data_IF_453807790896
#
_entry.id   IF_453807790896
#
_cell.length_a   1.000
_cell.length_b   1.000
_cell.length_c   1.000
_cell.angle_alpha   90.00
_cell.angle_beta   90.00
_cell.angle_gamma   90.00
#
_symmetry.space_group_name_H-M   'P 1'
#
loop_
_entity.id
_entity.type
_entity.pdbx_description
1 polymer ?
#
# COMPACT_ATOMS: atom_id res chain seq x y z
N UNK A 1 -15.71 -6.97 -9.25
CA UNK A 1 -15.33 -8.12 -8.64
C UNK A 1 -16.58 -8.33 -7.71
N UNK A 2 -16.30 -9.57 -6.66
CA UNK A 2 -17.89 -9.97 -5.96
C UNK A 2 -17.28 -10.49 -4.20
N UNK A 3 -17.73 -10.00 -4.12
CA UNK A 3 -17.93 -10.22 -2.35
C UNK A 3 -17.59 -11.51 -1.71
N UNK A 4 -16.70 -11.76 -0.94
CA UNK A 4 -16.71 -12.92 -0.79
C UNK A 4 -17.28 -13.75 0.81
N UNK A 5 -17.76 -14.82 1.11
CA UNK A 5 -18.33 -14.74 2.16
C UNK A 5 -17.65 -14.86 3.54
N UNK A 6 -17.65 -14.26 4.82
CA UNK A 6 -17.14 -14.74 5.79
C UNK A 6 -16.36 -16.17 6.09
N UNK A 7 -16.65 -16.95 5.45
CA UNK A 7 -16.77 -18.51 5.42
C UNK A 7 -15.87 -19.06 4.82
N UNK A 8 -15.19 -18.31 3.74
CA UNK A 8 -14.74 -18.06 2.15
C UNK A 8 -13.25 -18.26 3.08
N UNK A 9 -11.96 -19.47 2.61
CA UNK A 9 -10.66 -19.39 3.10
C UNK A 9 -10.03 -18.57 2.56
N UNK A 10 -9.92 -17.68 1.45
CA UNK A 10 -9.04 -16.84 0.54
C UNK A 10 -8.01 -17.51 0.04
N UNK A 11 -7.71 -18.87 -0.69
CA UNK A 11 -6.87 -19.43 -0.46
C UNK A 11 -6.29 -19.83 0.28
N UNK A 12 -6.47 -19.91 1.75
CA UNK A 12 -6.10 -20.58 3.00
C UNK A 12 -5.17 -18.86 3.55
N UNK A 13 -6.17 -17.82 3.33
CA UNK A 13 -5.41 -16.63 4.02
C UNK A 13 -6.12 -15.95 5.08
N UNK A 14 -7.63 -16.33 4.84
CA UNK A 14 -8.15 -16.16 5.76
C UNK A 14 -7.91 -16.15 7.68
N UNK A 15 -7.45 -17.40 8.08
CA UNK A 15 -6.12 -17.42 9.39
C UNK A 15 -5.91 -16.54 10.03
N UNK A 16 -4.67 -16.07 8.57
CA UNK A 16 -3.44 -15.19 8.82
C UNK A 16 -3.97 -13.82 8.68
N UNK A 17 -4.95 -13.40 7.89
CA UNK A 17 -5.35 -12.13 8.35
C UNK A 17 -6.05 -11.21 9.02
N UNK A 18 -6.99 -12.67 10.07
CA UNK A 18 -7.73 -12.64 11.65
C UNK A 18 -6.99 -13.05 12.68
N UNK A 19 -5.54 -13.37 12.60
CA UNK A 19 -4.92 -13.21 13.57
C UNK A 19 -4.21 -11.82 14.27
N UNK A 20 -4.27 -12.35 15.61
CA UNK A 20 -4.41 -10.87 16.51
C UNK A 20 -2.92 -9.91 15.78
N UNK A 21 -1.88 -10.60 15.09
CA UNK A 21 -0.79 -10.02 14.92
C UNK A 21 -0.96 -8.98 13.50
N UNK A 22 -2.06 -9.25 13.21
CA UNK A 22 -2.59 -9.46 11.43
C UNK A 22 -3.41 -8.08 11.38
N UNK A 23 -4.17 -6.79 12.61
CA UNK A 23 -4.89 -6.13 12.80
C UNK A 23 -4.44 -5.02 11.54
N UNK A 24 -3.21 -4.48 11.30
CA UNK A 24 -3.11 -3.66 10.86
C UNK A 24 -2.69 -4.31 9.30
N UNK A 25 -2.67 -5.28 9.06
CA UNK A 25 -2.04 -6.13 7.90
C UNK A 25 -1.06 -7.14 8.40
N UNK A 26 -1.49 -8.41 7.41
CA UNK A 26 -0.56 -9.24 7.26
C UNK A 26 0.97 -9.34 6.26
N UNK A 27 2.19 -9.27 6.31
CA UNK A 27 3.21 -9.58 5.62
C UNK A 27 3.38 -10.62 5.65
N UNK A 28 3.36 -11.42 4.45
CA UNK A 28 3.81 -12.88 4.17
C UNK A 28 5.75 -12.69 4.46
N UNK A 29 6.36 -13.90 4.87
CA UNK A 29 7.87 -13.81 4.53
C UNK A 29 8.33 -15.15 3.45
N UNK A 30 7.59 -15.49 2.91
CA UNK A 30 7.94 -16.68 2.04
C UNK A 30 8.11 -16.03 0.61
N UNK A 31 8.39 -14.59 0.47
CA UNK A 31 8.75 -14.19 -1.15
C UNK A 31 10.29 -13.67 -1.27
N UNK A 32 10.93 -13.71 -2.44
CA UNK A 32 12.12 -13.94 -2.35
C UNK A 32 13.06 -12.52 -2.60
N UNK A 33 12.00 -11.42 -2.63
CA UNK A 33 12.15 -10.06 -2.67
C UNK A 33 10.95 -8.99 -2.07
N UNK A 34 11.40 -8.10 -2.04
CA UNK A 34 10.06 -6.56 -2.01
C UNK A 34 10.58 -5.47 -1.87
N UNK A 35 9.84 -3.99 -2.62
CA UNK A 35 9.95 -2.69 -2.43
C UNK A 35 8.83 -2.25 -2.01
N UNK A 36 9.08 -0.80 -1.46
CA UNK A 36 7.63 0.18 -1.46
C UNK A 36 7.76 1.01 -2.55
N UNK A 37 6.36 1.21 -3.02
CA UNK A 37 5.80 1.97 -4.00
C UNK A 37 5.27 2.95 -3.04
N UNK A 38 6.47 4.40 -3.07
CA UNK A 38 5.82 5.64 -2.11
C UNK A 38 4.91 6.19 -2.86
N UNK A 39 3.69 6.53 -1.85
CA UNK A 39 2.25 7.93 -2.14
C UNK A 39 2.35 8.91 -2.43
N UNK A 40 2.25 9.46 -3.86
CA UNK A 40 2.73 10.60 -4.49
C UNK A 40 1.71 11.71 -3.32
N UNK A 41 2.66 12.58 -3.18
CA UNK A 41 2.32 13.88 -2.04
C UNK A 41 1.32 14.64 -3.60
N UNK A 42 0.45 15.72 -2.78
CA UNK A 42 0.20 16.85 -4.14
C UNK A 42 -0.31 18.04 -3.16
N UNK A 43 0.84 19.04 -4.12
CA UNK A 43 0.64 20.23 -3.80
C UNK A 43 -0.05 21.78 -4.65
N UNK A 44 -1.19 21.42 -4.23
CA UNK A 44 -1.92 22.85 -5.18
C UNK A 44 -2.73 22.02 -6.30
N UNK A 45 -2.80 20.87 -5.99
CA UNK A 45 -3.21 19.41 -7.30
C UNK A 45 -2.12 19.33 -7.98
N UNK A 46 -0.94 19.73 -7.92
CA UNK A 46 -0.03 18.71 -8.81
C UNK A 46 0.59 17.42 -8.10
N UNK A 47 1.15 16.39 -8.61
CA UNK A 47 1.63 15.32 -8.22
C UNK A 47 2.91 15.61 -7.35
N UNK A 48 3.64 15.41 -6.61
CA UNK A 48 4.93 15.49 -6.02
C UNK A 48 5.59 14.01 -5.45
N UNK A 49 6.79 14.20 -5.82
CA UNK A 49 7.76 12.59 -5.76
C UNK A 49 8.16 12.97 -4.10
N UNK A 50 8.41 11.86 -3.31
CA UNK A 50 9.11 12.07 -1.71
C UNK A 50 10.38 12.84 -2.13
N UNK A 51 11.17 12.13 -2.90
CA UNK A 51 12.67 12.48 -3.31
C UNK A 51 12.93 13.71 -3.76
N UNK A 52 11.57 14.91 -4.09
CA UNK A 52 11.70 15.94 -4.37
C UNK A 52 10.90 16.65 -2.72
N UNK A 53 10.86 15.67 -1.88
CA UNK A 53 10.13 16.76 -0.87
C UNK A 53 11.04 16.64 -0.01
N UNK A 54 12.04 15.00 0.29
CA UNK A 54 13.16 14.87 1.01
C UNK A 54 14.25 16.00 0.65
N UNK A 55 14.60 16.08 -0.67
CA UNK A 55 15.57 17.35 -1.26
C UNK A 55 14.98 18.60 -0.35
N UNK A 56 13.71 19.17 -0.14
CA UNK A 56 13.70 20.19 0.44
C UNK A 56 14.01 20.67 1.92
N UNK A 57 13.33 19.31 2.62
CA UNK A 57 14.25 18.87 3.65
C UNK A 57 15.52 18.97 4.05
N UNK A 58 15.97 18.39 2.91
CA UNK A 58 17.85 17.48 3.41
C UNK A 58 17.81 16.35 3.85
N UNK A 59 17.02 15.46 3.78
CA UNK A 59 16.40 14.38 4.46
C UNK A 59 16.82 13.39 3.65
N UNK A 60 17.39 12.33 3.76
CA UNK A 60 17.49 11.48 2.63
C UNK A 60 16.95 9.79 3.05
N UNK A 61 16.26 9.48 2.75
CA UNK A 61 15.36 8.29 2.95
C UNK A 61 15.74 7.15 3.78
N UNK A 62 17.14 6.74 2.96
CA UNK A 62 17.90 5.66 3.94
C UNK A 62 18.25 6.13 5.52
N UNK A 63 18.20 7.55 6.26
CA UNK A 63 18.63 7.64 7.27
C UNK A 63 17.13 7.25 7.94
N UNK A 64 15.80 7.14 7.49
CA UNK A 64 14.41 6.49 8.39
C UNK A 64 14.60 5.51 8.57
N UNK A 65 14.20 5.19 10.02
CA UNK A 65 14.55 4.25 10.30
C UNK A 65 12.92 3.50 11.22
N UNK A 66 12.22 3.44 10.49
CA UNK A 66 10.35 3.35 10.65
C UNK A 66 9.44 3.36 9.43
N UNK A 67 8.78 2.56 9.58
CA UNK A 67 7.36 2.49 8.73
C UNK A 67 7.65 3.91 7.77
N UNK A 68 7.04 3.62 6.92
CA UNK A 68 6.60 5.06 5.62
C UNK A 68 5.75 5.51 5.49
N UNK A 69 5.59 6.43 6.63
CA UNK A 69 4.03 6.95 7.35
C UNK A 69 4.50 8.78 6.44
N UNK A 70 3.34 9.61 7.00
CA UNK A 70 3.51 10.45 6.96
C UNK A 70 4.61 11.17 8.24
N UNK A 71 4.37 10.64 8.75
CA UNK A 71 6.12 10.67 10.10
C UNK A 71 6.87 11.06 9.01
N UNK A 72 7.64 10.61 8.55
CA UNK A 72 8.96 10.93 7.55
C UNK A 72 9.01 11.90 7.41
N UNK A 73 7.88 13.14 7.65
CA UNK A 73 8.12 14.36 7.51
C UNK A 73 7.52 15.31 8.50
N UNK A 74 7.71 14.76 9.74
CA UNK A 74 6.57 15.61 11.00
C UNK A 74 7.42 16.48 11.24
N UNK A 75 8.92 17.01 11.19
CA UNK A 75 9.79 17.97 11.12
C UNK A 75 9.55 18.86 10.17
N UNK A 76 9.10 18.63 9.52
CA UNK A 76 9.04 19.84 7.83
C UNK A 76 7.54 20.78 8.67
N UNK A 77 7.44 22.08 8.50
CA UNK A 77 6.24 22.66 9.03
C UNK A 77 5.31 22.78 7.55
N UNK A 78 4.49 21.67 7.43
CA UNK A 78 3.53 21.23 6.57
C UNK A 78 2.15 21.46 7.06
N UNK A 79 2.19 22.80 8.15
CA UNK A 79 0.75 22.99 8.52
C UNK A 79 -0.28 23.45 7.65
N UNK A 80 -1.21 23.00 7.05
CA UNK A 80 -1.92 23.80 6.17
C UNK A 80 -2.81 23.06 5.36
N UNK A 81 -3.67 23.30 4.60
CA UNK A 81 -4.40 23.03 2.94
C UNK A 81 -3.40 22.69 1.89
N UNK A 82 -2.29 23.29 2.07
CA UNK A 82 -1.12 23.27 0.93
C UNK A 82 -0.12 22.08 1.76
N UNK A 83 -0.31 21.32 2.77
CA UNK A 83 0.91 19.92 2.82
C UNK A 83 0.60 19.24 1.42
N UNK A 84 1.58 18.68 1.05
CA UNK A 84 1.75 17.68 0.37
C UNK A 84 1.00 16.41 0.51
N UNK A 85 0.71 16.38 1.99
CA UNK A 85 -0.17 15.35 2.77
C UNK A 85 -1.60 15.25 3.13
N UNK A 86 -2.17 16.53 3.22
CA UNK A 86 -3.00 16.59 3.60
C UNK A 86 -4.12 16.30 2.29
N UNK A 87 -3.66 16.41 1.09
CA UNK A 87 -4.51 16.10 -0.43
C UNK A 87 -3.60 14.56 -0.99
N UNK A 88 -2.76 14.15 0.23
CA UNK A 88 -2.77 12.66 -0.45
C UNK A 88 -3.18 11.27 0.37
N UNK A 89 -3.31 10.35 -0.84
CA UNK A 89 -3.97 9.31 -0.64
C UNK A 89 -3.28 8.66 1.01
N UNK A 90 -3.71 8.80 1.77
CA UNK A 90 -3.10 8.11 3.35
C UNK A 90 -4.10 6.31 3.09
N UNK A 91 -3.21 5.25 3.46
CA UNK A 91 -3.63 4.22 3.10
C UNK A 91 -3.68 3.68 1.97
N UNK A 92 -3.38 4.01 0.74
CA UNK A 92 -3.75 3.75 -0.77
C UNK A 92 -3.29 4.57 -1.77
N UNK A 93 -2.76 4.25 -2.49
CA UNK A 93 -1.97 4.77 -3.82
C UNK A 93 -2.66 5.51 -4.12
N UNK A 94 -2.44 7.02 -4.81
CA UNK A 94 -3.23 7.40 -5.89
C UNK A 94 -3.99 6.72 -7.39
N UNK A 95 -4.97 7.55 -8.04
CA UNK A 95 -5.31 6.22 -8.96
C UNK A 95 -4.43 6.33 -10.02
N UNK A 96 -3.13 6.96 -10.22
CA UNK A 96 -2.91 7.30 -11.46
C UNK A 96 -1.68 6.14 -10.89
N UNK A 97 -0.80 6.46 -9.93
CA UNK A 97 -0.16 5.25 -9.18
C UNK A 97 -0.92 3.64 -9.38
N UNK A 98 -2.01 3.94 -8.69
CA UNK A 98 -2.17 2.66 -8.87
C UNK A 98 -2.75 1.72 -10.21
N UNK A 99 -2.73 2.47 -11.35
CA UNK A 99 -3.15 2.12 -12.51
C UNK A 99 -1.62 1.73 -13.20
N UNK A 100 -0.34 2.36 -12.85
CA UNK A 100 0.81 1.91 -13.46
C UNK A 100 0.82 0.49 -12.27
N UNK A 101 0.75 0.21 -11.27
CA UNK A 101 1.44 -0.77 -10.54
C UNK A 101 0.47 -2.36 -10.88
N UNK A 102 -1.00 -1.96 -11.07
CA UNK A 102 -1.54 -2.88 -11.89
C UNK A 102 -0.90 -3.23 -12.97
N UNK A 103 -0.64 -2.50 -13.69
CA UNK A 103 -0.10 -2.65 -15.14
C UNK A 103 1.39 -3.61 -15.08
N UNK A 104 2.12 -3.07 -14.05
CA UNK A 104 3.42 -3.52 -13.57
C UNK A 104 3.20 -5.18 -13.18
N UNK A 105 1.99 -5.62 -12.21
CA UNK A 105 1.57 -6.14 -11.89
C UNK A 105 0.83 -7.63 -12.69
N UNK A 106 0.17 -7.10 -13.53
CA UNK A 106 -0.29 -7.67 -15.02
C UNK A 106 1.02 -8.25 -15.67
N UNK A 107 2.18 -7.68 -16.00
CA UNK A 107 3.15 -8.08 -16.59
C UNK A 107 4.06 -8.72 -16.09
N UNK A 108 3.72 -9.16 -15.19
CA UNK A 108 4.35 -10.35 -14.50
C UNK A 108 3.54 -11.63 -13.46
N UNK A 109 2.12 -11.09 -13.55
CA UNK A 109 1.35 -12.65 -13.61
C UNK A 109 1.14 -13.15 -14.86
N UNK A 110 0.73 -14.42 -14.34
CA UNK A 110 0.60 -15.59 -15.58
C UNK A 110 -0.50 -15.36 -16.73
N UNK A 111 -1.78 -14.57 -16.44
CA UNK A 111 -2.80 -14.44 -16.70
C UNK A 111 -2.84 -12.57 -17.17
N UNK A 112 -2.02 -12.23 -16.62
CA UNK A 112 -1.89 -10.72 -17.44
C UNK A 112 -2.76 -10.06 -16.35
N UNK A 113 -3.44 -9.02 -17.23
CA UNK A 113 -4.87 -8.35 -16.41
C UNK A 113 -5.65 -9.21 -15.78
N UNK A 114 -6.23 -10.09 -16.75
CA UNK A 114 -6.88 -10.99 -16.24
C UNK A 114 -6.86 -11.82 -14.85
N UNK A 115 -5.82 -11.67 -14.86
CA UNK A 115 -5.51 -12.48 -13.65
C UNK A 115 -6.08 -13.06 -12.00
N UNK A 116 -6.49 -13.47 -11.40
CA UNK A 116 -7.69 -13.58 -10.04
C UNK A 116 -6.84 -13.66 -9.39
N UNK A 117 -7.74 -12.74 -8.26
CA UNK A 117 -6.73 -11.74 -7.39
C UNK A 117 -8.10 -11.77 -6.07
N UNK A 118 -7.43 -12.23 -4.73
CA UNK A 118 -8.43 -11.35 -3.70
C UNK A 118 -7.86 -10.21 -3.60
N UNK A 119 -9.21 -9.09 -2.98
CA UNK A 119 -8.75 -8.51 -2.39
C UNK A 119 -9.23 -8.31 -0.75
N UNK A 120 -8.51 -8.12 -0.10
CA UNK A 120 -8.82 -7.92 1.72
C UNK A 120 -8.88 -6.61 2.17
N UNK A 121 -9.41 -6.23 2.75
CA UNK A 121 -9.42 -5.16 4.23
C UNK A 121 -8.48 -5.42 5.28
N UNK A 122 -7.80 -4.34 5.87
CA UNK A 122 -7.12 -4.22 6.94
C UNK A 122 -8.25 -3.85 8.17
N UNK A 123 -7.93 -4.25 9.96
CA UNK A 123 -8.74 -3.95 10.50
C UNK A 123 -8.94 -1.86 10.81
N UNK A 124 -9.45 -1.85 10.19
CA UNK A 124 -9.51 -0.03 11.42
C UNK A 124 -10.10 -0.12 12.84
N UNK A 125 -10.34 0.65 13.25
CA UNK A 125 -11.07 0.69 14.50
C UNK A 125 -12.19 0.10 14.93
N UNK A 126 -12.87 0.33 13.80
CA UNK A 126 -14.39 -0.61 13.66
C UNK A 126 -14.00 -2.18 13.48
N UNK A 127 -13.89 -3.29 14.50
CA UNK A 127 -13.53 -4.83 14.93
C UNK A 127 -14.26 -5.10 14.10
N UNK A 128 -14.85 -5.17 12.59
CA UNK A 128 -15.62 -6.36 12.13
C UNK A 128 -14.70 -7.60 11.41
N UNK A 129 -15.41 -8.53 12.65
CA UNK A 129 -15.27 -9.83 12.20
C UNK A 129 -16.21 -10.23 11.15
N UNK A 130 -16.28 -10.38 10.03
CA UNK A 130 -14.62 -11.47 9.67
C UNK A 130 -13.89 -10.36 8.84
N UNK A 131 -12.92 -10.20 8.60
CA UNK A 131 -11.80 -9.39 7.22
C UNK A 131 -12.96 -9.30 5.62
N UNK A 132 -13.17 -8.32 5.65
CA UNK A 132 -14.25 -7.73 4.42
C UNK A 132 -13.10 -8.29 3.22
N UNK A 133 -13.53 -9.05 2.43
CA UNK A 133 -12.82 -9.95 1.08
C UNK A 133 -13.19 -9.63 -0.31
N UNK A 134 -13.03 -10.01 -0.89
CA UNK A 134 -13.16 -9.89 -2.41
C UNK A 134 -12.65 -10.36 -3.50
N UNK A 135 -13.26 -11.24 -4.52
CA UNK A 135 -12.39 -12.17 -5.61
C UNK A 135 -12.66 -11.57 -7.23
N UNK A 136 -11.72 -11.02 -8.03
CA UNK A 136 -11.87 -10.71 -9.11
C UNK A 136 -10.77 -10.72 -10.18
N UNK A 137 -10.97 -10.04 -10.96
CA UNK A 137 -9.75 -9.85 -11.58
C UNK A 137 -8.48 -8.69 -11.77
N UNK A 138 -7.43 -8.90 -12.14
CA UNK A 138 -6.55 -7.75 -11.47
C UNK A 138 -6.99 -6.19 -12.49
N UNK A 139 -7.18 -6.17 -13.42
CA UNK A 139 -8.02 -5.37 -14.10
C UNK A 139 -9.12 -4.79 -13.23
N UNK A 140 -9.45 -5.38 -13.10
CA UNK A 140 -11.16 -4.94 -11.88
C UNK A 140 -10.30 -3.75 -10.73
N UNK A 141 -9.25 -3.73 -10.49
CA UNK A 141 -8.75 -2.62 -9.22
C UNK A 141 -9.08 -1.12 -9.21
N UNK A 142 -8.76 -0.59 -10.94
CA UNK A 142 -9.22 0.29 -11.01
C UNK A 142 -10.61 0.82 -10.56
N UNK A 143 -11.65 0.05 -11.30
CA UNK A 143 -12.79 0.61 -11.08
C UNK A 143 -13.50 0.02 -9.33
N UNK A 144 -13.19 -0.70 -8.64
CA UNK A 144 -13.20 -1.21 -7.20
C UNK A 144 -12.51 0.53 -6.66
N UNK A 145 -11.16 1.01 -7.00
CA UNK A 145 -10.99 2.26 -6.49
C UNK A 145 -11.75 3.32 -6.82
N UNK A 146 -12.53 3.43 -7.95
CA UNK A 146 -13.65 4.43 -8.23
C UNK A 146 -14.27 4.06 -7.36
N UNK A 147 -15.13 3.03 -7.10
CA UNK A 147 -16.27 3.38 -6.33
C UNK A 147 -16.43 3.19 -5.32
N UNK A 148 -14.85 2.92 -4.62
CA UNK A 148 -14.72 3.14 -3.22
C UNK A 148 -14.43 4.79 -3.08
N UNK A 149 -13.92 5.70 -3.95
CA UNK A 149 -14.14 6.97 -3.32
C UNK A 149 -15.12 7.90 -3.39
N UNK A 150 -16.48 6.82 -3.96
CA UNK A 150 -17.86 7.67 -4.17
C UNK A 150 -18.40 8.33 -2.82
N UNK A 151 -18.33 9.44 -2.81
CA UNK A 151 -18.92 9.92 -1.49
C UNK A 151 -20.33 9.98 -0.58
N UNK A 152 -21.05 9.19 -1.80
CA UNK A 152 -22.74 9.00 -1.85
C UNK A 152 -22.82 8.35 -0.06
N UNK A 153 -23.43 9.20 0.68
CA UNK A 153 -23.39 8.95 2.01
C UNK A 153 -24.22 7.70 2.11
N UNK A 154 -24.91 7.14 1.16
CA UNK A 154 -25.79 6.14 1.14
C UNK A 154 -24.45 4.59 1.31
N UNK A 155 -23.09 4.35 0.72
CA UNK A 155 -22.76 3.79 0.65
C UNK A 155 -21.57 3.69 1.56
N UNK A 156 -21.53 4.13 2.53
CA UNK A 156 -20.27 4.77 3.91
C UNK A 156 -19.17 5.30 3.28
N UNK A 157 -18.05 5.32 4.14
CA UNK A 157 -16.45 5.56 3.95
C UNK A 157 -16.11 3.92 3.42
N UNK A 158 -16.20 3.93 2.41
CA UNK A 158 -15.17 2.71 1.38
C UNK A 158 -13.84 3.19 1.16
N UNK A 159 -13.34 2.35 2.03
CA UNK A 159 -11.57 2.46 1.55
C UNK A 159 -11.15 1.35 -0.07
N UNK A 160 -10.18 1.68 -0.31
CA UNK A 160 -9.61 0.75 -1.72
C UNK A 160 -8.94 -0.48 -0.14
N UNK A 161 -9.20 -1.45 -0.56
CA UNK A 161 -8.65 -2.81 -0.09
C UNK A 161 -7.07 -2.77 0.47
N UNK A 162 -6.47 -3.12 1.77
CA UNK A 162 -5.33 -2.61 1.46
C UNK A 162 -4.09 -4.18 1.87
N UNK A 163 -5.01 -4.93 1.40
CA UNK A 163 -3.93 -5.83 1.05
C UNK A 163 -4.80 -6.82 -0.59
N UNK A 164 -3.63 -7.17 -1.14
CA UNK A 164 -4.57 -7.65 -2.47
C UNK A 164 -3.39 -8.56 -3.19
N UNK A 165 -3.52 -10.41 -3.52
CA UNK A 165 -2.62 -10.86 -4.05
C UNK A 165 -3.44 -11.87 -5.05
N UNK A 166 -2.54 -12.46 -6.19
CA UNK A 166 -3.13 -13.26 -6.73
C UNK A 166 -3.62 -14.72 -6.48
N UNK A 167 -4.07 -15.48 -7.34
CA UNK A 167 -4.92 -16.90 -6.50
C UNK A 167 -3.33 -17.63 -6.47
N UNK A 168 -2.59 -17.74 -7.16
CA UNK A 168 -1.39 -18.58 -7.30
C UNK A 168 -0.49 -17.95 -6.49
N UNK A 169 -0.46 -16.79 -5.75
CA UNK A 169 0.61 -16.38 -5.12
C UNK A 169 2.10 -15.62 -5.34
N UNK A 170 1.90 -15.53 -6.54
CA UNK A 170 2.83 -15.22 -7.19
C UNK A 170 3.57 -14.02 -6.50
N UNK A 171 2.75 -13.08 -6.62
CA UNK A 171 2.91 -11.94 -5.59
C UNK A 171 2.27 -11.30 -4.27
N UNK A 172 2.22 -10.38 -3.25
CA UNK A 172 1.78 -9.51 -2.22
C UNK A 172 1.95 -8.30 -2.24
N UNK A 173 0.39 -7.49 -2.12
CA UNK A 173 0.71 -6.04 -2.19
C UNK A 173 -0.15 -5.80 -0.42
N UNK A 174 0.41 -4.83 0.20
CA UNK A 174 0.32 -4.79 1.55
C UNK A 174 0.40 -2.85 1.95
N UNK A 175 -0.57 -2.77 2.51
CA UNK A 175 -0.32 -1.31 2.66
C UNK A 175 -1.26 -1.15 4.25
N UNK A 176 -1.31 0.02 4.90
CA UNK A 176 -1.81 0.36 5.84
C UNK A 176 -2.61 1.32 5.99
N UNK A 177 -3.60 1.74 6.96
CA UNK A 177 -4.05 2.86 7.15
C UNK A 177 -3.13 4.30 7.44
N UNK A 178 -1.94 3.77 8.53
CA UNK A 178 -1.45 4.80 8.78
C UNK A 178 -0.54 5.06 7.99
N UNK A 179 -0.02 4.15 6.51
CA UNK A 179 0.90 4.37 6.10
C UNK A 179 0.95 5.02 4.56
N UNK A 180 2.03 5.69 4.09
CA UNK A 180 1.95 6.15 2.86
C UNK A 180 2.44 6.00 2.08
N UNK A 181 2.94 4.53 1.83
CA UNK A 181 3.24 3.74 0.70
C UNK A 181 2.54 2.22 0.82
N UNK A 182 2.93 1.74 -0.37
CA UNK A 182 2.69 -0.28 -0.30
C UNK A 182 3.83 -0.60 -0.71
N UNK A 183 3.91 -1.78 0.21
CA UNK A 183 5.13 -2.69 0.04
C UNK A 183 4.29 -3.70 -1.02
N UNK A 184 4.99 -4.47 -1.84
CA UNK A 184 5.11 -5.30 -2.59
C UNK A 184 6.10 -6.10 -2.47
N UNK A 185 5.66 -7.48 -2.55
CA UNK A 185 6.34 -8.49 -2.05
C UNK A 185 6.17 -9.29 -3.41
N UNK A 186 7.40 -10.23 -4.12
CA UNK A 186 7.09 -10.83 -5.21
C UNK A 186 8.78 -11.66 -5.83
N UNK A 187 9.03 -11.87 -6.57
CA UNK A 187 10.08 -12.42 -7.45
C UNK A 187 10.84 -11.33 -7.94
N UNK A 188 12.52 -11.33 -7.57
CA UNK A 188 13.39 -9.96 -8.43
C UNK A 188 13.07 -9.24 -9.51
N UNK A 189 12.58 -10.52 -10.70
CA UNK A 189 11.97 -10.19 -11.67
C UNK A 189 10.99 -8.77 -11.63
N UNK A 190 10.00 -9.05 -10.48
CA UNK A 190 8.83 -8.36 -10.64
C UNK A 190 9.37 -6.42 -9.62
N UNK A 191 10.35 -6.94 -9.04
CA UNK A 191 10.95 -5.93 -7.73
C UNK A 191 11.37 -4.90 -9.23
N UNK A 192 12.43 -5.46 -10.00
CA UNK A 192 13.17 -4.62 -10.43
C UNK A 192 12.91 -3.81 -11.23
N UNK A 193 11.62 -4.25 -11.90
CA UNK A 193 10.74 -3.76 -13.04
C UNK A 193 9.94 -2.58 -12.31
N UNK A 194 9.43 -2.24 -11.14
CA UNK A 194 8.94 -1.54 -9.97
C UNK A 194 9.79 -0.36 -9.80
N UNK A 195 11.03 -0.56 -9.55
CA UNK A 195 12.43 -0.31 -8.41
C UNK A 195 12.94 0.87 -9.81
N UNK A 196 12.56 0.50 -11.44
CA UNK A 196 12.78 1.34 -12.39
C UNK A 196 11.90 1.84 -13.05
N UNK A 197 10.57 1.58 -12.72
CA UNK A 197 9.26 2.72 -13.31
C UNK A 197 9.14 4.08 -13.06
N UNK A 198 9.12 4.49 -14.56
CA UNK A 198 9.29 5.97 -14.69
C UNK A 198 8.54 6.76 -13.55
N UNK A 199 7.06 6.27 -13.41
CA UNK A 199 5.72 7.05 -12.92
C UNK A 199 6.27 6.98 -11.51
N UNK A 200 5.76 5.24 -10.92
CA UNK A 200 5.91 5.29 -9.38
C UNK A 200 7.24 5.27 -9.00
N UNK A 201 7.03 5.62 -7.21
CA UNK A 201 8.37 5.64 -6.75
C UNK A 201 8.59 4.90 -5.64
N UNK A 202 9.73 3.83 -6.47
CA UNK A 202 9.62 2.38 -5.59
C UNK A 202 10.90 2.70 -4.94
N UNK A 203 10.65 2.18 -3.72
CA UNK A 203 12.22 2.24 -2.74
C UNK A 203 12.27 0.80 -2.10
N UNK A 204 13.57 0.66 -1.78
CA UNK A 204 14.27 -0.50 -1.13
C UNK A 204 14.22 0.26 0.92
N UNK A 205 12.76 -0.44 1.76
CA UNK A 205 13.28 -0.38 2.80
C UNK A 205 12.87 -1.85 3.42
N UNK A 206 13.32 -1.76 4.71
CA UNK A 206 12.51 -2.86 5.71
C UNK A 206 11.63 -3.09 5.63
N UNK A 207 11.20 -4.40 5.31
CA UNK A 207 10.07 -4.64 5.77
C UNK A 207 8.55 -4.00 6.76
N UNK A 208 7.73 -4.22 7.21
CA UNK A 208 7.23 -3.94 8.06
C UNK A 208 7.01 -4.30 9.55
N UNK A 209 7.23 -5.80 9.19
CA UNK A 209 7.99 -7.24 10.52
C UNK A 209 9.01 -6.86 10.96
N UNK A 210 9.87 -6.10 9.90
CA UNK A 210 11.64 -5.83 10.62
C UNK A 210 11.40 -4.29 11.42
N UNK A 211 10.53 -3.90 11.23
CA UNK A 211 10.62 -2.72 12.03
C UNK A 211 9.46 -2.62 13.12
N UNK A 212 10.54 -3.15 14.62
CA UNK A 212 9.80 -3.31 15.64
C UNK A 212 9.35 -2.35 16.02
N UNK A 213 8.32 -2.64 17.44
CA UNK A 213 7.95 -1.39 18.14
C UNK A 213 9.28 -0.77 19.21
N UNK A 214 8.92 0.21 18.29
CA UNK A 214 10.26 1.15 18.31
C UNK A 214 9.74 2.10 19.29
N UNK A 215 9.82 3.32 20.08
CA UNK A 215 9.97 4.33 20.39
C UNK A 215 9.32 5.50 18.98
N UNK A 216 8.88 6.63 19.43
CA UNK A 216 8.33 7.82 18.77
C UNK A 216 9.55 8.15 17.50
N UNK A 217 8.97 7.89 16.02
CA UNK A 217 9.73 7.72 14.95
C UNK A 217 10.34 9.19 14.44
N UNK A 218 11.70 9.11 14.45
CA UNK A 218 12.44 9.91 13.90
C UNK A 218 13.90 9.51 13.12
N UNK A 219 14.12 10.57 13.15
CA UNK A 219 14.98 10.06 11.57
C UNK A 219 16.98 9.53 12.67
N UNK A 220 17.21 8.71 11.86
CA UNK A 220 18.64 7.77 12.39
C UNK A 220 19.91 9.41 12.04
N UNK A 221 20.13 9.91 13.33
CA UNK A 221 21.33 11.17 12.96
C UNK A 221 22.83 9.89 12.29
N UNK A 222 22.98 10.33 11.41
CA UNK A 222 24.63 9.77 10.91
C UNK A 222 25.10 10.06 12.21
N UNK A 223 26.41 9.57 12.14
CA UNK A 223 27.27 9.21 13.08
C UNK A 223 28.43 10.50 12.71
#
# INVERSE_FOLDING_TARGET
>A
MRILPADDQLGGMRALLESGDALTGYEPQDFPDHCWILHAGYESGKRVRWSELLSRTGQRLEDWGHNLSYRVFDDADWSGEDSPFWNGHEGEPDRESLAHLLDVLAHHSTQGPDTPCYWAQTWFENFAHPVPARHGRLDEGLALYDDAQDPDPNHGPRMFPSQWWPEDRSWYAVTDYDLWATEVLGPPELIADLLSHDWLEAVRHPQISAIGDATKPHWRTTP
#
